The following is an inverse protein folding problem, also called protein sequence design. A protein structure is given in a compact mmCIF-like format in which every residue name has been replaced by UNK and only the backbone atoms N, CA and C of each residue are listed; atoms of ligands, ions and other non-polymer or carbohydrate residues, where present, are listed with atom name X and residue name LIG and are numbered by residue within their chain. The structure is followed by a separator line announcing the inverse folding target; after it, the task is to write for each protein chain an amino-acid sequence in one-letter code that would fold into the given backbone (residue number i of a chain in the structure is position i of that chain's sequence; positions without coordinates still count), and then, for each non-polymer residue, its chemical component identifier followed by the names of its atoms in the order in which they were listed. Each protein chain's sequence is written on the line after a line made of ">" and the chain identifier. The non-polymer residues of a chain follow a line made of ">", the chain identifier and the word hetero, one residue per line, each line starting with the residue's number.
data_IF_972998675218
#
_entry.id   IF_972998675218
#
_cell.length_a   1.000
_cell.length_b   1.000
_cell.length_c   1.000
_cell.angle_alpha   90.00
_cell.angle_beta   90.00
_cell.angle_gamma   90.00
#
_symmetry.space_group_name_H-M   'P 1'
#
loop_
_entity.id
_entity.type
_entity.pdbx_description
1 polymer ?
#
# COMPACT_ATOMS: atom_id res chain seq x y z
N UNK A 1 -33.97 -8.24 31.68
CA UNK A 1 -33.14 -7.32 32.76
C UNK A 1 -31.92 -8.48 32.65
N UNK A 2 -32.42 -9.82 33.10
CA UNK A 2 -30.88 -10.73 32.70
C UNK A 2 -30.17 -10.53 31.97
N UNK A 3 -30.64 -10.63 30.75
CA UNK A 3 -29.67 -10.52 29.02
C UNK A 3 -28.93 -8.99 29.56
N UNK A 4 -29.52 -7.80 29.44
CA UNK A 4 -28.63 -6.76 30.22
C UNK A 4 -27.66 -6.76 30.75
N UNK A 5 -27.87 -7.24 32.02
CA UNK A 5 -27.17 -7.69 32.86
C UNK A 5 -26.07 -8.22 32.53
N UNK A 6 -26.18 -9.15 31.46
CA UNK A 6 -25.10 -10.23 31.74
C UNK A 6 -24.21 -9.71 30.45
N UNK A 7 -24.95 -8.77 29.46
CA UNK A 7 -23.93 -7.84 28.03
C UNK A 7 -23.11 -6.60 28.98
N UNK A 8 -23.83 -6.39 30.14
CA UNK A 8 -22.91 -5.39 30.88
C UNK A 8 -21.99 -5.76 31.63
N UNK A 9 -22.03 -6.58 32.03
CA UNK A 9 -20.76 -7.56 32.41
C UNK A 9 -19.49 -7.83 31.29
N UNK A 10 -20.15 -8.45 30.10
CA UNK A 10 -19.52 -8.46 29.10
C UNK A 10 -18.05 -7.73 28.60
N UNK A 11 -19.19 -6.28 28.56
CA UNK A 11 -18.59 -5.33 28.48
C UNK A 11 -17.92 -5.42 29.33
N UNK A 12 -17.51 -4.77 30.86
CA UNK A 12 -16.87 -4.28 31.49
C UNK A 12 -15.72 -5.48 31.50
N UNK A 13 -15.52 -6.59 31.57
CA UNK A 13 -14.15 -7.32 30.56
C UNK A 13 -13.65 -7.08 30.33
N UNK A 14 -14.40 -7.05 28.80
CA UNK A 14 -13.73 -6.73 27.71
C UNK A 14 -13.04 -5.21 27.36
N UNK A 15 -13.71 -4.15 28.18
CA UNK A 15 -13.01 -2.98 28.46
C UNK A 15 -11.80 -2.72 29.58
N UNK A 16 -12.03 -3.53 30.25
CA UNK A 16 -11.10 -4.10 31.43
C UNK A 16 -9.62 -4.24 30.78
N UNK A 17 -9.65 -5.46 29.87
CA UNK A 17 -8.99 -6.04 28.60
C UNK A 17 -8.23 -5.08 27.68
N UNK A 18 -8.76 -4.14 27.33
CA UNK A 18 -8.53 -3.41 26.49
C UNK A 18 -7.50 -2.00 27.19
N UNK A 19 -8.01 -1.73 28.66
CA UNK A 19 -7.55 -0.73 29.15
C UNK A 19 -5.90 -1.45 29.62
N UNK A 20 -5.88 -2.62 29.62
CA UNK A 20 -4.65 -3.41 30.08
C UNK A 20 -3.41 -3.28 28.90
N UNK A 21 -4.14 -3.64 27.62
CA UNK A 21 -3.76 -3.28 26.32
C UNK A 21 -3.34 -2.22 26.12
N UNK A 22 -4.16 -1.27 26.15
CA UNK A 22 -3.55 0.57 26.06
C UNK A 22 -2.00 0.29 26.97
N UNK A 23 -2.27 0.18 27.97
CA UNK A 23 -1.17 0.12 29.00
C UNK A 23 -0.06 -0.54 28.35
N UNK A 24 -0.41 -1.76 27.59
CA UNK A 24 1.33 -2.47 27.93
C UNK A 24 1.73 -1.42 26.22
N UNK A 25 0.86 -1.19 25.12
CA UNK A 25 1.01 -0.78 24.25
C UNK A 25 2.04 0.87 24.26
N UNK A 26 0.95 1.83 25.32
CA UNK A 26 1.83 3.36 25.82
C UNK A 26 2.79 2.83 26.55
N UNK A 27 3.38 2.08 27.07
CA UNK A 27 4.82 1.46 27.90
C UNK A 27 6.02 1.07 26.87
N UNK A 28 4.99 0.51 26.01
CA UNK A 28 6.72 0.41 24.83
C UNK A 28 6.85 -1.35 25.39
N UNK A 29 5.92 -2.20 25.64
CA UNK A 29 5.67 -3.18 26.25
C UNK A 29 5.35 -4.47 24.82
N UNK A 30 5.87 -5.54 24.62
CA UNK A 30 5.87 -6.27 23.65
C UNK A 30 6.30 -5.84 22.38
N UNK A 31 6.09 -6.64 21.06
CA UNK A 31 6.78 -6.07 20.15
C UNK A 31 5.84 -4.83 19.40
N UNK A 32 4.76 -4.77 19.41
CA UNK A 32 3.32 -3.69 19.19
C UNK A 32 4.34 -2.26 19.78
N UNK A 33 4.12 -2.40 21.20
CA UNK A 33 4.54 -1.14 22.23
C UNK A 33 5.96 -0.71 21.50
N UNK A 34 6.62 -1.95 21.78
CA UNK A 34 8.26 -0.80 21.26
C UNK A 34 8.37 -0.34 19.50
N UNK A 35 7.18 -1.00 18.64
CA UNK A 35 6.83 -0.48 17.27
C UNK A 35 6.68 0.91 17.45
N UNK A 36 5.96 1.36 18.52
CA UNK A 36 4.90 2.58 18.21
C UNK A 36 5.13 3.90 18.95
N UNK A 37 5.99 3.12 19.85
CA UNK A 37 7.16 3.81 21.10
C UNK A 37 8.25 4.05 20.28
N UNK A 38 9.02 3.61 19.29
CA UNK A 38 10.42 3.79 18.57
C UNK A 38 10.10 4.72 17.82
N UNK A 39 11.00 5.93 18.41
CA UNK A 39 11.19 7.28 17.15
C UNK A 39 12.27 7.05 16.09
N UNK A 40 12.50 5.92 16.08
CA UNK A 40 13.89 5.61 15.00
C UNK A 40 12.65 5.21 13.85
N UNK A 41 11.73 4.36 13.81
CA UNK A 41 10.60 4.01 12.63
C UNK A 41 10.46 4.67 12.28
N UNK A 42 9.83 6.18 12.44
CA UNK A 42 9.53 7.53 11.58
C UNK A 42 10.83 7.73 10.07
N UNK A 43 12.13 7.86 11.01
CA UNK A 43 13.26 8.28 10.67
C UNK A 43 13.70 7.22 9.81
N UNK A 44 13.58 5.45 9.63
CA UNK A 44 13.63 4.35 9.05
C UNK A 44 12.53 4.59 7.67
N UNK A 45 11.74 4.37 7.67
CA UNK A 45 10.52 4.75 7.29
C UNK A 45 10.88 6.18 6.17
N UNK A 46 11.19 7.37 6.31
CA UNK A 46 11.62 8.69 5.76
C UNK A 46 12.77 8.18 4.91
N UNK A 47 13.77 7.51 5.26
CA UNK A 47 15.05 6.89 4.49
C UNK A 47 14.56 5.69 3.97
N UNK A 48 13.72 4.74 4.10
CA UNK A 48 13.35 4.12 3.08
C UNK A 48 12.59 4.44 2.29
N UNK A 49 11.56 5.03 2.18
CA UNK A 49 11.14 6.20 1.02
C UNK A 49 12.03 6.92 0.34
N UNK A 50 12.89 7.68 0.61
CA UNK A 50 14.01 8.19 0.17
C UNK A 50 14.51 7.22 -0.71
N UNK A 51 14.95 6.35 -0.14
CA UNK A 51 15.77 5.49 -1.02
C UNK A 51 14.48 4.91 -1.94
N UNK A 52 13.90 4.23 -1.90
CA UNK A 52 12.79 3.78 -2.77
C UNK A 52 12.51 5.05 -3.70
N UNK A 53 12.53 6.26 -3.78
CA UNK A 53 12.66 7.05 -4.68
C UNK A 53 13.44 7.20 -5.92
N UNK A 54 14.82 7.37 -5.12
CA UNK A 54 16.07 6.76 -5.65
C UNK A 54 16.05 5.64 -6.65
N UNK A 55 15.98 4.83 -5.95
CA UNK A 55 16.32 3.41 -6.96
C UNK A 55 14.50 3.20 -8.11
N UNK A 56 13.61 4.08 -7.85
CA UNK A 56 12.39 3.97 -8.72
C UNK A 56 13.05 4.71 -10.10
N UNK A 57 13.70 5.63 -9.45
CA UNK A 57 14.37 7.34 -10.76
C UNK A 57 15.70 5.88 -11.96
N UNK A 58 16.42 5.55 -10.99
CA UNK A 58 17.62 4.88 -11.42
C UNK A 58 17.04 3.59 -12.62
N UNK A 59 15.70 2.79 -11.57
CA UNK A 59 15.48 2.42 -12.95
C UNK A 59 14.75 2.58 -13.94
N UNK A 60 13.68 3.88 -13.72
CA UNK A 60 13.27 4.24 -15.05
C UNK A 60 14.26 5.00 -16.24
N UNK A 61 15.32 5.43 -15.64
CA UNK A 61 16.22 5.56 -16.35
C UNK A 61 16.84 4.39 -16.83
N UNK A 62 17.31 3.14 -16.42
CA UNK A 62 17.96 1.95 -16.96
C UNK A 62 16.84 1.64 -18.17
N UNK A 63 15.64 1.88 -17.77
CA UNK A 63 14.23 1.35 -18.67
C UNK A 63 14.45 2.18 -19.83
N UNK A 64 14.70 3.46 -19.50
CA UNK A 64 14.45 4.37 -21.19
C UNK A 64 15.60 3.87 -21.73
N UNK A 65 16.95 3.77 -21.05
CA UNK A 65 17.80 3.41 -22.09
C UNK A 65 17.96 1.67 -22.46
N UNK A 66 17.47 0.69 -21.90
CA UNK A 66 16.92 -0.69 -22.73
C UNK A 66 15.81 -0.30 -24.00
N UNK A 67 15.03 1.10 -24.13
CA UNK A 67 14.36 0.77 -24.82
C UNK A 67 14.89 1.42 -26.41
N UNK A 68 15.77 2.09 -26.06
CA UNK A 68 16.74 2.22 -27.23
C UNK A 68 17.64 1.50 -27.57
N UNK A 69 18.11 0.10 -26.77
CA UNK A 69 19.02 -1.24 -26.93
C UNK A 69 18.44 -1.69 -28.16
N UNK A 70 19.11 -1.74 -28.86
CA UNK A 70 18.43 -2.89 -30.15
C UNK A 70 18.02 -4.11 -29.94
N UNK A 71 18.41 -5.04 -28.77
CA UNK A 71 17.65 -6.11 -28.49
C UNK A 71 17.05 -6.31 -27.93
N UNK A 72 16.20 -5.03 -27.13
CA UNK A 72 14.83 -5.11 -26.47
C UNK A 72 14.15 -3.86 -27.13
N UNK A 73 14.39 -3.26 -27.84
CA UNK A 73 13.73 -2.17 -28.88
C UNK A 73 12.91 -2.63 -29.21
N UNK A 74 12.70 -3.75 -29.71
CA UNK A 74 11.72 -5.28 -30.65
C UNK A 74 10.24 -5.49 -29.51
N UNK A 75 11.11 -5.94 -28.30
CA UNK A 75 9.70 -6.26 -27.45
C UNK A 75 8.89 -5.10 -26.60
N UNK A 76 9.67 -3.90 -26.22
CA UNK A 76 9.11 -2.59 -25.99
C UNK A 76 7.70 -2.70 -27.21
N UNK A 77 8.67 -2.03 -28.04
CA UNK A 77 7.40 -1.49 -29.26
C UNK A 77 6.49 -2.92 -29.61
N UNK A 78 6.11 -3.93 -29.59
CA UNK A 78 5.20 -4.54 -29.39
C UNK A 78 4.41 -4.41 -28.19
N UNK A 79 4.63 -3.94 -27.23
CA UNK A 79 3.93 -3.66 -25.74
C UNK A 79 3.18 -2.91 -25.76
N UNK A 80 4.08 -1.59 -26.54
CA UNK A 80 2.80 -0.07 -26.56
C UNK A 80 1.90 -0.34 -27.66
N UNK A 81 2.29 -0.89 -28.21
CA UNK A 81 1.40 -1.20 -29.74
C UNK A 81 0.19 -2.17 -29.04
N UNK A 82 0.27 -3.13 -28.44
CA UNK A 82 -0.25 -3.68 -27.33
C UNK A 82 -1.40 -3.10 -26.91
N UNK A 83 -0.89 -2.17 -26.04
CA UNK A 83 -1.45 -1.11 -24.77
C UNK A 83 -2.48 -0.02 -25.70
N UNK A 84 -1.80 0.09 -26.63
CA UNK A 84 -2.51 1.42 -27.65
C UNK A 84 -3.88 0.96 -28.16
N UNK A 85 -4.02 -0.36 -28.51
CA UNK A 85 -5.03 -1.27 -29.04
C UNK A 85 -6.16 -1.65 -28.18
N UNK A 86 -5.34 -1.81 -26.67
CA UNK A 86 -6.36 -1.66 -25.07
C UNK A 86 -7.07 -0.40 -25.25
N UNK A 87 -5.98 0.32 -25.35
CA UNK A 87 -6.92 2.04 -25.16
C UNK A 87 -8.13 2.29 -26.30
N UNK A 88 -7.35 1.87 -27.43
CA UNK A 88 -8.78 2.51 -28.63
C UNK A 88 -10.06 1.63 -28.62
N UNK A 89 -9.60 0.08 -27.86
CA UNK A 89 -10.93 -0.66 -27.95
C UNK A 89 -11.51 -0.42 -26.66
N UNK A 90 -10.96 0.27 -25.67
CA UNK A 90 -11.74 0.73 -24.18
C UNK A 90 -12.32 2.28 -24.32
N UNK A 91 -11.86 2.97 -24.99
CA UNK A 91 -12.45 4.55 -25.86
C UNK A 91 -13.75 4.26 -26.85
N UNK A 92 -13.53 2.94 -28.04
CA UNK A 92 -14.41 2.87 -28.98
C UNK A 92 -16.19 2.05 -28.08
N UNK A 93 -15.79 1.36 -27.13
CA UNK A 93 -16.74 1.09 -25.86
C UNK A 93 -17.27 1.80 -25.92
N UNK A 94 -16.36 2.49 -24.84
CA UNK A 94 -16.77 4.00 -24.19
C UNK A 94 -17.89 4.86 -24.70
N UNK A 95 -17.53 4.87 -26.17
CA UNK A 95 -18.38 5.99 -27.31
C UNK A 95 -19.60 5.31 -27.72
N UNK A 96 -19.27 3.86 -27.69
CA UNK A 96 -20.47 3.04 -27.87
C UNK A 96 -21.63 3.13 -26.60
N UNK A 97 -20.98 2.97 -25.85
CA UNK A 97 -21.86 3.04 -24.55
C UNK A 97 -22.55 4.40 -24.36
N UNK A 98 -22.04 5.71 -24.18
CA UNK A 98 -22.43 6.72 -24.55
C UNK A 98 -23.49 7.42 -25.48
N UNK A 99 -23.88 6.29 -26.61
CA UNK A 99 -24.55 6.58 -27.63
C UNK A 99 -26.06 6.02 -27.32
N UNK A 100 -25.67 4.51 -26.67
CA UNK A 100 -27.51 4.26 -26.40
C UNK A 100 -27.79 4.52 -25.37
#
# INVERSE_FOLDING_TARGET
>A
MASLRVTAGYAEVVTEQLAEIMVKINSGSGTLGRLIQDTTIAQNLDQTMLNLRRSSKGLDENMQAAKDNILLRGHFKKKEKEAEKVKKEAEEKKLEEEKQ
#
